data_IF_582753012704
#
_entry.id   IF_582753012704
#
_cell.length_a   1.000
_cell.length_b   1.000
_cell.length_c   1.000
_cell.angle_alpha   90.00
_cell.angle_beta   90.00
_cell.angle_gamma   90.00
#
_symmetry.space_group_name_H-M   'P 1'
#
loop_
_entity.id
_entity.type
_entity.pdbx_description
1 polymer ?
#
# COMPACT_ATOMS: atom_id res chain seq x y z
N UNK A 1 6.96 67.30 6.89
CA UNK A 1 6.58 66.24 5.42
C UNK A 1 7.27 65.15 5.61
N UNK A 2 6.65 64.06 6.57
CA UNK A 2 6.00 63.24 5.04
C UNK A 2 6.33 63.27 3.94
N UNK A 3 7.34 62.15 3.37
CA UNK A 3 6.61 60.76 3.07
C UNK A 3 7.14 59.36 3.54
N UNK A 4 6.68 58.51 3.82
CA UNK A 4 7.33 57.22 4.29
C UNK A 4 6.18 56.29 2.79
N UNK A 5 7.08 55.32 1.90
CA UNK A 5 6.67 54.06 1.91
C UNK A 5 6.06 54.09 0.18
N UNK A 6 6.15 54.33 -0.47
CA UNK A 6 6.33 53.71 -1.64
C UNK A 6 7.26 53.55 -2.83
N UNK A 7 7.88 51.51 -2.35
CA UNK A 7 8.18 51.07 -3.56
C UNK A 7 8.44 49.63 -3.17
N UNK A 8 6.92 49.13 -3.62
CA UNK A 8 6.76 47.94 -4.33
C UNK A 8 7.50 47.28 -4.57
N UNK A 9 7.77 46.32 -3.74
CA UNK A 9 6.36 45.44 -3.71
C UNK A 9 6.24 44.92 -4.96
N UNK A 10 7.16 44.07 -5.74
CA UNK A 10 6.92 43.25 -6.85
C UNK A 10 7.71 42.15 -7.71
N UNK A 11 7.66 41.61 -6.39
CA UNK A 11 8.64 40.52 -7.06
C UNK A 11 8.92 38.36 -6.24
N UNK A 12 7.78 38.71 -5.84
CA UNK A 12 7.37 37.73 -5.09
C UNK A 12 5.86 36.80 -5.58
N UNK A 13 5.55 36.81 -6.99
CA UNK A 13 4.18 36.59 -7.66
C UNK A 13 4.37 36.01 -8.72
N UNK A 14 5.31 34.64 -8.75
CA UNK A 14 5.65 33.77 -9.57
C UNK A 14 5.19 32.39 -8.86
N UNK A 15 4.48 32.31 -8.00
CA UNK A 15 3.95 30.73 -7.35
C UNK A 15 2.60 30.59 -8.04
N UNK A 16 2.85 30.97 -10.06
CA UNK A 16 1.25 30.67 -10.31
C UNK A 16 0.59 29.19 -9.83
N UNK A 17 -0.49 29.97 -9.18
CA UNK A 17 -2.06 28.85 -8.67
C UNK A 17 -2.78 28.89 -10.30
N UNK A 18 -1.69 27.01 -10.41
CA UNK A 18 -2.85 26.74 -11.80
C UNK A 18 -3.93 26.53 -10.47
N UNK A 19 -4.88 27.03 -10.63
CA UNK A 19 -6.51 26.75 -9.59
C UNK A 19 -7.42 26.62 -11.05
N UNK A 20 -7.11 25.63 -11.59
CA UNK A 20 -8.26 25.07 -12.63
C UNK A 20 -9.76 24.40 -11.94
N UNK A 21 -10.37 25.23 -11.88
CA UNK A 21 -11.89 25.23 -11.35
C UNK A 21 -12.52 24.92 -12.61
N UNK A 22 -13.00 23.44 -13.21
CA UNK A 22 -14.12 23.27 -14.43
C UNK A 22 -15.42 23.16 -13.58
N UNK A 23 -16.36 23.47 -14.11
CA UNK A 23 -17.51 23.67 -13.77
C UNK A 23 -18.19 22.18 -13.91
N UNK A 24 -19.03 22.11 -12.53
CA UNK A 24 -19.91 21.55 -12.23
C UNK A 24 -20.79 21.44 -13.23
N UNK A 25 -21.45 20.30 -13.75
CA UNK A 25 -23.56 19.75 -14.03
C UNK A 25 -23.21 18.83 -15.35
N UNK A 26 -24.28 17.58 -14.45
CA UNK A 26 -25.02 17.14 -13.62
C UNK A 26 -24.39 15.42 -13.90
N UNK A 27 -25.16 14.86 -12.68
CA UNK A 27 -25.06 13.38 -12.81
C UNK A 27 -26.32 12.46 -13.35
N UNK A 28 -25.71 11.21 -13.95
CA UNK A 28 -26.64 9.60 -14.22
C UNK A 28 -25.61 9.16 -14.13
N UNK A 29 -26.50 7.50 -14.22
CA UNK A 29 -26.26 6.71 -12.73
C UNK A 29 -24.91 5.40 -13.27
N UNK A 30 -24.60 5.14 -12.09
CA UNK A 30 -23.91 3.10 -12.10
C UNK A 30 -22.94 2.91 -12.72
N UNK A 31 -21.72 2.52 -11.91
CA UNK A 31 -21.00 1.39 -12.54
C UNK A 31 -19.92 0.97 -11.19
N UNK A 32 -20.17 0.20 -10.19
CA UNK A 32 -19.02 -0.51 -9.78
C UNK A 32 -18.53 -1.33 -10.60
N UNK A 33 -17.27 -1.99 -10.40
CA UNK A 33 -15.88 -1.07 -10.38
C UNK A 33 -15.08 -1.65 -11.39
N UNK A 34 -13.94 -0.70 -11.44
CA UNK A 34 -13.04 -0.51 -12.00
C UNK A 34 -11.89 -1.55 -11.68
N UNK A 35 -12.17 -2.72 -12.08
CA UNK A 35 -11.02 -3.72 -11.93
C UNK A 35 -9.30 -2.73 -12.33
N UNK A 36 -8.83 -2.72 -11.76
CA UNK A 36 -7.46 -1.81 -11.89
C UNK A 36 -7.03 -3.42 -12.81
N UNK A 37 -6.47 -3.20 -13.94
CA UNK A 37 -6.01 -3.96 -14.58
C UNK A 37 -5.18 -4.20 -14.21
N UNK A 38 -4.61 -5.26 -13.86
CA UNK A 38 -3.25 -5.85 -13.41
C UNK A 38 -2.19 -5.81 -14.83
N UNK A 39 -2.21 -4.70 -14.75
CA UNK A 39 -0.57 -4.45 -15.82
C UNK A 39 0.23 -5.22 -15.00
N UNK A 40 0.63 -6.39 -16.44
CA UNK A 40 1.29 -7.36 -15.98
C UNK A 40 2.73 -7.20 -15.37
N UNK A 41 2.86 -7.53 -13.94
CA UNK A 41 3.79 -7.16 -12.92
C UNK A 41 4.88 -7.37 -13.94
N UNK A 42 5.93 -6.69 -13.64
CA UNK A 42 7.59 -6.97 -14.14
C UNK A 42 8.05 -8.34 -13.45
N UNK A 43 8.01 -9.63 -14.38
CA UNK A 43 8.24 -10.67 -13.65
C UNK A 43 9.82 -10.81 -13.37
N UNK A 44 10.08 -10.47 -12.14
CA UNK A 44 11.25 -10.96 -11.69
C UNK A 44 11.67 -12.21 -11.60
N UNK A 45 12.96 -12.30 -12.49
CA UNK A 45 13.83 -13.76 -12.51
C UNK A 45 13.70 -14.26 -11.22
N UNK A 46 12.65 -15.16 -11.37
CA UNK A 46 12.83 -16.21 -9.97
C UNK A 46 14.04 -17.54 -10.13
N UNK A 47 14.52 -17.66 -10.97
CA UNK A 47 16.11 -18.35 -11.34
C UNK A 47 17.07 -17.95 -10.65
N UNK A 48 17.13 -16.45 -11.20
CA UNK A 48 18.38 -15.65 -10.80
C UNK A 48 17.71 -15.48 -9.18
N UNK A 49 16.59 -15.09 -8.71
CA UNK A 49 16.32 -14.65 -7.19
C UNK A 49 16.64 -16.05 -6.25
N UNK A 50 16.19 -17.41 -6.59
CA UNK A 50 16.72 -19.02 -6.13
C UNK A 50 17.92 -18.86 -6.24
N UNK A 51 18.82 -18.79 -7.22
CA UNK A 51 20.24 -18.26 -6.41
C UNK A 51 20.66 -17.26 -6.10
N UNK A 52 20.52 -16.33 -6.03
CA UNK A 52 20.68 -15.09 -4.72
C UNK A 52 20.32 -15.62 -3.41
N UNK A 53 19.11 -16.03 -3.18
CA UNK A 53 18.76 -16.50 -2.11
C UNK A 53 19.12 -17.86 -1.57
N UNK A 54 19.96 -18.61 -2.48
CA UNK A 54 20.20 -20.15 -2.17
C UNK A 54 20.81 -21.00 -0.68
N UNK A 55 20.03 -20.84 0.05
CA UNK A 55 20.80 -21.83 1.28
C UNK A 55 20.24 -20.80 2.67
N UNK A 56 19.64 -19.57 1.93
CA UNK A 56 18.99 -18.93 3.60
C UNK A 56 17.44 -19.32 3.80
N UNK A 57 17.52 -19.68 4.94
CA UNK A 57 16.62 -20.02 5.84
C UNK A 57 14.96 -18.67 5.38
N UNK A 58 13.69 -18.75 5.77
CA UNK A 58 12.80 -18.35 5.37
C UNK A 58 12.70 -18.17 7.03
N UNK A 59 12.67 -16.76 7.32
CA UNK A 59 12.34 -16.13 8.23
C UNK A 59 11.39 -14.91 8.28
N UNK A 60 10.42 -14.68 9.17
CA UNK A 60 9.72 -13.54 9.07
C UNK A 60 10.57 -12.61 9.67
N UNK A 61 10.62 -11.17 9.05
CA UNK A 61 11.80 -10.00 9.27
C UNK A 61 11.16 -8.95 10.10
N UNK A 62 9.39 -8.76 9.65
CA UNK A 62 9.01 -8.18 10.61
C UNK A 62 7.55 -8.32 10.15
N UNK A 63 6.89 -7.83 11.16
CA UNK A 63 5.27 -7.78 10.98
C UNK A 63 4.74 -6.56 11.43
N UNK A 64 4.32 -5.44 10.63
CA UNK A 64 4.05 -4.05 11.44
C UNK A 64 2.89 -3.34 10.62
N UNK A 65 2.19 -2.51 11.35
CA UNK A 65 0.84 -1.58 10.60
C UNK A 65 1.71 -0.35 9.86
N UNK A 66 1.30 -0.05 8.67
CA UNK A 66 1.90 0.58 7.44
C UNK A 66 0.92 1.27 6.80
N UNK A 67 1.12 3.03 6.49
CA UNK A 67 0.21 3.37 6.07
C UNK A 67 0.46 3.61 4.50
N UNK A 68 -0.52 3.05 4.04
CA UNK A 68 -0.42 2.64 2.03
C UNK A 68 -1.93 3.08 1.43
N UNK A 69 -1.51 3.99 0.17
CA UNK A 69 -2.79 4.64 -0.38
C UNK A 69 -3.91 5.00 0.64
N UNK A 70 -3.20 5.76 1.99
CA UNK A 70 -4.05 6.58 3.27
C UNK A 70 -5.15 5.81 3.63
N UNK A 71 -4.25 4.13 3.43
CA UNK A 71 -5.40 3.06 4.44
C UNK A 71 -4.45 2.39 5.39
N UNK A 72 -4.79 1.98 6.43
CA UNK A 72 -3.98 0.90 7.46
C UNK A 72 -3.43 -0.27 6.98
N UNK A 73 -2.45 -0.83 6.73
CA UNK A 73 -2.44 -1.98 6.50
C UNK A 73 -1.25 -2.61 6.96
N UNK A 74 -1.47 -3.52 7.38
CA UNK A 74 -0.32 -5.32 7.58
C UNK A 74 0.42 -5.40 6.52
N UNK A 75 1.62 -4.84 7.37
CA UNK A 75 2.86 -5.39 6.30
C UNK A 75 3.41 -6.94 7.68
N UNK A 76 3.84 -7.73 6.55
CA UNK A 76 4.75 -8.89 7.00
C UNK A 76 6.11 -8.79 6.07
N UNK A 77 6.92 -8.42 6.78
CA UNK A 77 8.38 -8.81 5.48
C UNK A 77 9.25 -10.18 5.59
N UNK A 78 9.66 -10.76 4.86
CA UNK A 78 10.06 -12.13 5.05
C UNK A 78 11.36 -11.96 4.56
N UNK A 79 12.43 -12.87 5.15
CA UNK A 79 13.88 -13.06 4.56
C UNK A 79 14.33 -13.40 3.22
N UNK A 80 13.54 -13.75 2.58
CA UNK A 80 13.28 -14.25 1.38
C UNK A 80 12.49 -14.32 0.44
N UNK A 81 12.52 -13.97 -0.97
CA UNK A 81 11.50 -14.01 -1.99
C UNK A 81 10.17 -15.30 -1.51
N UNK A 82 9.34 -15.07 -1.66
CA UNK A 82 7.98 -16.38 -1.37
C UNK A 82 7.39 -16.30 -2.93
N UNK A 83 7.23 -17.65 -3.24
CA UNK A 83 6.39 -17.96 -4.62
C UNK A 83 5.03 -17.34 -4.50
N UNK A 84 5.01 -16.78 -5.55
CA UNK A 84 3.51 -16.13 -6.15
C UNK A 84 2.33 -16.62 -6.02
N UNK A 85 2.71 -17.99 -6.16
CA UNK A 85 1.34 -19.23 -6.66
C UNK A 85 0.80 -19.79 -5.61
N UNK A 86 1.57 -18.96 -4.26
CA UNK A 86 1.28 -19.96 -2.75
C UNK A 86 0.21 -19.46 -2.49
N UNK A 87 -1.11 -20.44 -2.20
CA UNK A 87 -2.55 -20.03 -1.18
C UNK A 87 -1.94 -19.44 -0.11
N UNK A 88 -1.77 -17.68 -0.02
CA UNK A 88 -1.32 -17.41 1.35
C UNK A 88 -2.25 -17.26 2.56
N UNK A 89 -3.60 -17.14 1.98
CA UNK A 89 -4.47 -17.32 2.90
C UNK A 89 -4.98 -18.78 3.86
N UNK A 90 -4.36 -19.53 2.93
CA UNK A 90 -4.06 -21.10 3.94
C UNK A 90 -2.93 -21.00 4.79
N UNK A 91 -2.34 -20.25 4.56
CA UNK A 91 -0.66 -20.19 5.69
C UNK A 91 -0.77 -18.81 6.44
N UNK A 92 -1.52 -17.71 6.27
CA UNK A 92 -1.35 -16.45 7.16
C UNK A 92 -2.87 -16.06 7.58
N UNK A 93 -2.77 -16.38 8.88
CA UNK A 93 -4.16 -16.39 9.75
C UNK A 93 -4.15 -14.89 10.50
N UNK A 94 -5.00 -13.86 10.03
CA UNK A 94 -5.28 -12.96 10.92
C UNK A 94 -6.78 -12.77 11.66
N UNK A 95 -6.45 -12.51 12.68
CA UNK A 95 -8.14 -12.54 13.62
C UNK A 95 -7.99 -11.70 14.69
N UNK A 96 -9.07 -10.89 14.85
CA UNK A 96 -9.38 -9.95 15.78
C UNK A 96 -10.10 -10.52 16.86
N UNK A 97 -9.42 -10.00 17.83
CA UNK A 97 -9.62 -10.88 19.44
C UNK A 97 -11.19 -10.83 19.82
N UNK A 98 -11.80 -9.84 19.09
CA UNK A 98 -13.18 -9.43 19.27
C UNK A 98 -14.12 -9.87 18.63
N UNK A 99 -14.15 -9.90 17.10
CA UNK A 99 -15.00 -10.07 15.91
C UNK A 99 -14.42 -11.34 15.38
N UNK A 100 -13.23 -12.39 15.70
CA UNK A 100 -13.28 -13.10 14.70
C UNK A 100 -11.88 -13.18 13.51
N UNK A 101 -12.37 -13.84 12.57
CA UNK A 101 -11.40 -13.72 11.22
C UNK A 101 -11.30 -11.97 10.51
N UNK A 102 -10.14 -11.78 10.18
CA UNK A 102 -10.41 -10.40 9.32
C UNK A 102 -10.61 -10.84 8.25
N UNK A 103 -11.57 -10.13 7.32
CA UNK A 103 -11.59 -9.96 5.62
C UNK A 103 -10.66 -9.21 5.47
N UNK A 104 -9.91 -9.61 3.81
CA UNK A 104 -8.83 -9.16 2.96
C UNK A 104 -8.87 -10.30 1.99
N UNK A 105 -8.04 -9.85 1.58
CA UNK A 105 -6.43 -10.39 0.77
C UNK A 105 -5.71 -10.41 0.89
N UNK A 106 -4.80 -11.58 0.65
CA UNK A 106 -3.24 -10.98 0.95
C UNK A 106 -2.29 -11.19 0.04
N UNK A 107 -1.63 -9.85 -0.12
CA UNK A 107 -1.12 -9.70 -1.78
C UNK A 107 0.18 -9.11 -1.23
N UNK A 108 1.04 -10.09 -2.07
CA UNK A 108 1.96 -10.04 -2.58
C UNK A 108 2.83 -8.92 -3.50
N UNK A 109 3.66 -8.15 -2.45
CA UNK A 109 4.69 -6.82 -3.11
C UNK A 109 5.24 -7.67 -4.71
N UNK A 110 5.91 -6.53 -5.31
CA UNK A 110 6.45 -6.82 -6.11
C UNK A 110 7.86 -7.47 -6.09
N UNK A 111 8.55 -6.91 -4.81
CA UNK A 111 9.62 -7.68 -4.88
C UNK A 111 9.86 -8.97 -4.00
N UNK A 112 8.37 -10.00 -3.52
CA UNK A 112 8.09 -11.10 -3.47
C UNK A 112 8.65 -11.33 -2.13
N UNK A 113 8.75 -10.18 -1.11
CA UNK A 113 9.43 -10.42 0.17
C UNK A 113 8.49 -9.88 1.25
N UNK A 114 7.76 -9.63 0.56
CA UNK A 114 6.70 -8.77 1.66
C UNK A 114 4.79 -8.86 1.33
N UNK A 115 4.40 -9.81 2.12
CA UNK A 115 2.84 -9.73 1.89
C UNK A 115 1.51 -8.59 2.73
N UNK A 116 0.66 -8.04 2.03
CA UNK A 116 -0.17 -7.24 2.88
C UNK A 116 -1.14 -7.45 3.09
N UNK A 117 -2.16 -7.19 3.86
CA UNK A 117 -2.97 -7.20 4.33
C UNK A 117 -3.96 -6.27 4.42
N UNK A 118 -4.53 -5.28 3.71
CA UNK A 118 -5.17 -3.83 3.39
C UNK A 118 -6.01 -3.66 4.21
N UNK A 119 -6.62 -2.39 3.80
CA UNK A 119 -7.72 -2.16 5.04
C UNK A 119 -8.10 -2.22 6.42
N UNK A 120 -6.68 -2.35 7.47
CA UNK A 120 -7.31 -2.61 9.00
C UNK A 120 -7.96 -1.37 9.38
N UNK A 121 -9.15 -2.26 9.97
CA UNK A 121 -9.58 -1.14 11.36
C UNK A 121 -9.03 -0.58 12.19
N UNK A 122 -9.31 0.72 12.64
CA UNK A 122 -8.46 0.96 13.78
C UNK A 122 -8.58 0.50 14.94
N UNK A 123 -7.89 0.76 16.10
CA UNK A 123 -8.13 0.08 17.84
C UNK A 123 -8.87 -1.21 17.35
N UNK A 124 -7.92 -2.21 16.69
CA UNK A 124 -8.38 -3.45 16.82
C UNK A 124 -6.97 -4.18 17.46
N UNK A 125 -7.32 -5.45 18.32
CA UNK A 125 -6.43 -6.30 19.01
C UNK A 125 -6.43 -7.40 17.75
N UNK A 126 -5.33 -7.80 17.11
CA UNK A 126 -5.25 -8.18 16.17
C UNK A 126 -3.96 -9.51 16.59
N UNK A 127 -4.50 -10.41 15.78
CA UNK A 127 -3.17 -12.25 16.18
C UNK A 127 -2.90 -12.36 14.84
N UNK A 128 -1.79 -12.45 14.52
CA UNK A 128 -1.37 -12.97 13.15
C UNK A 128 -0.94 -14.30 13.31
N UNK A 129 -1.36 -15.17 12.92
CA UNK A 129 -0.93 -16.89 12.93
C UNK A 129 0.36 -17.44 11.76
N UNK A 130 0.95 -18.06 11.47
CA UNK A 130 1.59 -17.94 10.43
C UNK A 130 1.95 -19.78 10.48
N UNK A 131 1.02 -20.79 9.50
CA UNK A 131 1.65 -21.99 9.80
C UNK A 131 2.97 -22.24 8.55
N UNK A 132 3.73 -23.21 9.13
CA UNK A 132 4.82 -23.70 8.42
C UNK A 132 4.84 -24.48 7.13
#
# INVERSE_FOLDING_TARGET
>A
MSYKGLFLAAALALLSACDSSTPETPAAPSGKPAAQQDAARPALDKAELAKRYAGRELTVADASEVQLDGASTLSVSFSVPLDPEQDFAARLHLVDKKSGKVDGAWELSDNLMELRLRHLEPRRSLVLSIDP
#
